data_IF_995897740506
#
_entry.id   IF_995897740506
#
_cell.length_a   1.000
_cell.length_b   1.000
_cell.length_c   1.000
_cell.angle_alpha   90.00
_cell.angle_beta   90.00
_cell.angle_gamma   90.00
#
_symmetry.space_group_name_H-M   'P 1'
#
loop_
_entity.id
_entity.type
_entity.pdbx_description
1 polymer ?
#
# COMPACT_ATOMS: atom_id res chain seq x y z
N UNK A 1 28.75 -13.44 -11.86
CA UNK A 1 26.73 -13.77 -11.64
C UNK A 1 26.21 -12.24 -11.38
N UNK A 2 25.54 -11.98 -11.92
CA UNK A 2 24.86 -10.72 -11.79
C UNK A 2 24.03 -10.53 -10.37
N UNK A 3 24.64 -9.61 -9.30
CA UNK A 3 23.81 -9.83 -7.87
C UNK A 3 22.25 -9.27 -8.20
N UNK A 4 21.50 -9.55 -8.00
CA UNK A 4 20.40 -9.23 -8.34
C UNK A 4 20.10 -7.79 -6.84
N UNK A 5 20.61 -6.65 -6.57
CA UNK A 5 20.83 -5.86 -5.89
C UNK A 5 20.09 -4.52 -6.33
N UNK A 6 19.63 -4.31 -7.51
CA UNK A 6 18.54 -3.60 -8.01
C UNK A 6 17.33 -3.84 -9.08
N UNK A 7 16.56 -3.48 -8.57
CA UNK A 7 14.68 -4.39 -9.78
C UNK A 7 15.59 -3.34 -11.03
N UNK A 8 14.81 -4.67 -12.35
CA UNK A 8 15.34 -4.04 -13.26
C UNK A 8 14.44 -2.85 -13.78
N UNK A 9 15.10 -1.67 -14.50
CA UNK A 9 14.97 -0.02 -15.05
C UNK A 9 14.94 -0.23 -16.03
N UNK A 10 15.27 -0.91 -16.84
CA UNK A 10 15.34 -0.72 -18.49
C UNK A 10 14.97 -2.29 -19.35
N UNK A 11 14.66 -2.22 -19.97
CA UNK A 11 14.42 -3.62 -20.80
C UNK A 11 15.69 -4.58 -20.78
N UNK A 12 17.05 -3.96 -21.09
CA UNK A 12 17.99 -4.69 -20.83
C UNK A 12 17.75 -5.60 -19.72
N UNK A 13 18.32 -4.67 -18.89
CA UNK A 13 17.98 -5.22 -16.95
C UNK A 13 16.73 -6.77 -17.26
N UNK A 14 15.81 -6.25 -17.33
CA UNK A 14 14.49 -7.33 -17.34
C UNK A 14 15.50 -8.48 -18.45
N UNK A 15 15.37 -8.13 -18.90
CA UNK A 15 15.90 -9.65 -19.79
C UNK A 15 17.03 -10.29 -19.44
N UNK A 16 17.51 -9.66 -18.80
CA UNK A 16 19.20 -10.16 -18.34
C UNK A 16 18.72 -10.95 -16.82
N UNK A 17 17.50 -9.91 -16.35
CA UNK A 17 16.54 -11.13 -15.07
C UNK A 17 15.89 -12.24 -15.36
N UNK A 18 14.99 -11.88 -16.62
CA UNK A 18 14.01 -12.78 -16.75
C UNK A 18 14.67 -13.99 -17.37
N UNK A 19 16.22 -13.99 -17.77
CA UNK A 19 16.77 -15.08 -18.42
C UNK A 19 17.53 -15.89 -16.93
N UNK A 20 17.69 -14.94 -15.93
CA UNK A 20 18.73 -15.86 -14.48
C UNK A 20 17.15 -16.53 -13.98
N UNK A 21 16.26 -15.66 -13.87
CA UNK A 21 14.63 -16.48 -13.54
C UNK A 21 14.22 -17.33 -14.78
N UNK A 22 14.26 -17.69 -15.77
CA UNK A 22 13.54 -18.39 -16.77
C UNK A 22 12.17 -18.20 -17.28
N UNK A 23 11.68 -17.18 -17.27
CA UNK A 23 11.09 -16.54 -17.32
C UNK A 23 10.89 -15.00 -18.64
N UNK A 24 11.89 -15.53 -19.58
CA UNK A 24 11.98 -14.71 -20.58
C UNK A 24 11.07 -14.92 -21.72
N UNK A 25 10.55 -16.05 -21.85
CA UNK A 25 9.23 -16.58 -22.59
C UNK A 25 7.94 -16.73 -22.50
N UNK A 26 7.40 -16.84 -21.32
CA UNK A 26 6.25 -17.44 -20.87
C UNK A 26 5.75 -16.11 -20.66
N UNK A 27 4.63 -15.35 -21.11
CA UNK A 27 3.95 -14.43 -20.24
C UNK A 27 2.85 -14.34 -19.22
N UNK A 28 2.59 -13.60 -18.40
CA UNK A 28 1.82 -13.68 -17.18
C UNK A 28 0.29 -14.41 -17.33
N UNK A 29 -0.15 -14.43 -18.94
CA UNK A 29 -1.15 -14.90 -19.47
C UNK A 29 -1.03 -16.36 -19.35
N UNK A 30 0.18 -17.12 -19.74
CA UNK A 30 0.63 -18.46 -19.98
C UNK A 30 1.33 -19.13 -18.71
N UNK A 31 1.32 -18.35 -17.32
CA UNK A 31 2.12 -18.79 -16.55
C UNK A 31 0.91 -19.11 -15.30
N UNK A 32 1.15 -20.46 -14.49
CA UNK A 32 0.60 -20.61 -13.61
C UNK A 32 1.29 -19.74 -12.35
N UNK A 33 0.71 -18.73 -11.55
CA UNK A 33 0.86 -17.91 -10.40
C UNK A 33 0.32 -18.47 -9.41
N UNK A 34 1.94 -19.03 -8.71
CA UNK A 34 2.03 -19.92 -7.93
C UNK A 34 1.25 -19.10 -6.22
N UNK A 35 0.71 -19.82 -5.42
CA UNK A 35 -0.23 -19.05 -4.51
C UNK A 35 1.00 -19.21 -3.40
N UNK A 36 0.79 -17.65 -2.48
CA UNK A 36 1.32 -16.94 -1.87
C UNK A 36 1.13 -15.85 -1.16
N UNK A 37 1.20 -15.61 -0.24
CA UNK A 37 1.41 -13.82 0.00
C UNK A 37 2.50 -12.59 -0.22
N UNK A 38 3.39 -13.19 -0.57
CA UNK A 38 4.37 -12.88 -1.02
C UNK A 38 4.60 -12.75 -2.40
N UNK A 39 5.26 -11.73 -3.41
CA UNK A 39 5.84 -11.81 -4.33
C UNK A 39 6.87 -12.53 -4.55
N UNK A 40 7.09 -13.01 -5.99
CA UNK A 40 8.72 -13.59 -5.99
C UNK A 40 9.19 -13.11 -6.93
N UNK A 41 10.48 -13.44 -7.34
CA UNK A 41 11.05 -12.75 -8.77
C UNK A 41 10.67 -12.53 -9.94
N UNK A 42 9.98 -13.95 -9.97
CA UNK A 42 9.46 -14.66 -11.20
C UNK A 42 8.20 -14.15 -11.68
N UNK A 43 7.44 -13.97 -10.57
CA UNK A 43 5.93 -13.43 -10.60
C UNK A 43 5.83 -11.86 -11.13
N UNK A 44 7.53 -10.92 -10.03
CA UNK A 44 7.34 -9.59 -10.49
C UNK A 44 7.93 -9.24 -12.23
N UNK A 45 8.74 -10.73 -12.67
CA UNK A 45 9.46 -10.21 -13.83
C UNK A 45 7.94 -10.24 -14.71
N UNK A 46 7.03 -11.47 -14.27
CA UNK A 46 5.67 -11.43 -15.71
C UNK A 46 4.96 -10.23 -15.70
N UNK A 47 5.14 -9.50 -14.37
CA UNK A 47 4.04 -8.27 -14.43
C UNK A 47 4.82 -6.96 -15.30
N UNK A 48 5.47 -7.24 -16.15
CA UNK A 48 6.84 -7.01 -17.28
C UNK A 48 7.01 -5.27 -16.22
N UNK A 49 7.12 -4.79 -15.18
CA UNK A 49 7.57 -3.99 -14.21
C UNK A 49 8.87 -2.96 -14.68
N UNK A 50 8.89 -2.17 -15.51
CA UNK A 50 10.59 -1.43 -14.99
C UNK A 50 10.41 -0.35 -14.13
N UNK A 51 11.40 -0.79 -13.00
CA UNK A 51 11.28 -0.15 -11.73
C UNK A 51 12.48 1.31 -12.15
N UNK A 52 11.93 2.50 -12.14
CA UNK A 52 12.70 3.45 -12.50
C UNK A 52 13.20 4.26 -10.95
N UNK A 53 14.50 4.32 -10.40
CA UNK A 53 14.52 4.52 -9.33
C UNK A 53 14.05 6.64 -9.13
N UNK A 54 13.60 6.88 -8.08
CA UNK A 54 13.09 7.88 -7.99
C UNK A 54 14.30 8.68 -8.38
N UNK A 55 13.90 10.19 -9.35
CA UNK A 55 15.16 10.93 -9.98
C UNK A 55 14.70 12.26 -8.66
N UNK A 56 16.17 12.75 -8.49
CA UNK A 56 16.75 13.69 -7.36
C UNK A 56 16.19 15.02 -8.17
N UNK A 57 15.56 14.97 -9.17
CA UNK A 57 15.59 16.54 -9.86
C UNK A 57 14.20 17.07 -9.18
N UNK A 58 14.00 17.86 -9.20
CA UNK A 58 12.77 18.98 -8.26
C UNK A 58 11.59 18.67 -9.16
N UNK A 59 10.16 18.03 -8.71
CA UNK A 59 9.02 18.21 -9.40
C UNK A 59 9.07 19.71 -10.45
N UNK A 60 8.60 18.91 -11.59
CA UNK A 60 8.40 20.41 -12.62
C UNK A 60 7.06 20.63 -12.74
N UNK A 61 6.43 21.27 -11.62
CA UNK A 61 4.84 21.60 -11.71
C UNK A 61 4.14 21.85 -13.04
N UNK A 62 5.01 22.58 -13.96
CA UNK A 62 4.22 23.30 -14.84
C UNK A 62 4.35 22.31 -15.86
N UNK A 63 5.26 20.87 -16.14
CA UNK A 63 4.67 19.45 -16.57
C UNK A 63 3.72 19.03 -16.66
N UNK A 64 3.48 18.79 -15.10
CA UNK A 64 1.79 18.63 -14.68
C UNK A 64 0.86 18.98 -14.44
N UNK A 65 0.93 20.73 -14.63
CA UNK A 65 -0.03 21.16 -14.94
C UNK A 65 -0.53 22.14 -13.38
N UNK A 66 0.64 21.70 -12.13
CA UNK A 66 -0.06 21.65 -10.65
C UNK A 66 0.39 23.74 -10.09
N UNK A 67 1.24 24.26 -11.19
CA UNK A 67 1.64 25.81 -11.15
C UNK A 67 0.90 26.49 -10.35
N UNK A 68 -0.59 26.59 -10.78
CA UNK A 68 -1.84 27.27 -10.04
C UNK A 68 -2.45 26.97 -8.96
N UNK A 69 -2.49 25.24 -9.01
CA UNK A 69 -2.56 24.47 -7.65
C UNK A 69 -1.97 25.01 -6.69
N UNK A 70 -0.37 24.49 -6.78
CA UNK A 70 0.42 25.17 -6.02
C UNK A 70 0.20 26.76 -5.18
N UNK A 71 -0.17 27.95 -6.64
CA UNK A 71 -0.08 29.02 -5.74
C UNK A 71 -1.18 29.23 -4.78
N UNK A 72 -2.39 28.62 -4.78
CA UNK A 72 -3.40 28.56 -4.48
C UNK A 72 -3.03 27.70 -2.94
N UNK A 73 -2.49 26.96 -2.82
CA UNK A 73 -2.25 25.93 -1.63
C UNK A 73 -1.17 26.93 -0.95
N UNK A 74 -0.14 27.10 -1.30
CA UNK A 74 1.26 28.37 -0.62
C UNK A 74 -0.27 29.55 -0.03
N UNK A 75 -1.06 30.19 -1.12
CA UNK A 75 -2.09 31.43 -0.36
C UNK A 75 -2.42 30.29 0.95
N UNK A 76 -3.38 29.60 0.98
CA UNK A 76 -4.31 28.86 1.49
C UNK A 76 -3.22 28.34 3.04
N UNK A 77 -1.99 27.77 3.31
CA UNK A 77 -1.26 28.01 4.15
C UNK A 77 -0.74 29.02 4.94
N UNK A 78 -0.32 29.77 3.34
CA UNK A 78 -0.04 30.88 4.74
C UNK A 78 -0.56 31.87 5.79
N UNK A 79 -2.26 31.67 5.59
CA UNK A 79 -3.27 31.89 6.18
C UNK A 79 -3.45 30.72 7.39
N UNK A 80 -3.11 29.84 7.37
CA UNK A 80 -3.48 28.13 8.13
C UNK A 80 -2.79 28.28 9.50
N UNK A 81 -3.76 29.01 10.65
CA UNK A 81 -2.75 29.00 12.01
C UNK A 81 -2.46 27.73 12.18
N UNK A 82 -3.37 26.84 12.42
CA UNK A 82 -3.03 25.32 12.52
C UNK A 82 -1.71 24.66 11.73
N UNK A 83 -1.52 24.93 10.60
CA UNK A 83 0.00 24.69 10.04
C UNK A 83 0.60 25.53 10.31
N UNK A 84 1.07 26.44 11.32
CA UNK A 84 1.90 27.18 11.20
C UNK A 84 2.32 27.29 12.94
N UNK A 85 1.42 26.53 13.83
CA UNK A 85 1.48 25.93 15.23
C UNK A 85 2.41 24.31 14.67
N UNK A 86 1.63 24.24 13.82
CA UNK A 86 2.36 22.60 14.04
C UNK A 86 3.72 22.73 13.28
N UNK A 87 3.97 23.63 12.23
CA UNK A 87 5.43 23.94 12.06
C UNK A 87 6.39 24.32 13.49
N UNK A 88 5.56 24.86 14.05
CA UNK A 88 6.57 25.58 15.43
C UNK A 88 6.81 23.89 16.17
N UNK A 89 5.71 23.07 16.25
CA UNK A 89 5.84 22.04 17.26
C UNK A 89 7.14 21.10 16.86
N UNK A 90 7.80 21.12 16.00
CA UNK A 90 8.89 20.85 15.65
C UNK A 90 10.28 21.71 16.32
N UNK A 91 10.20 23.05 16.44
CA UNK A 91 11.02 23.43 17.35
C UNK A 91 10.65 23.28 18.54
N UNK A 92 9.40 23.09 19.33
CA UNK A 92 9.28 23.48 21.00
C UNK A 92 9.71 22.25 21.21
N UNK A 93 8.81 20.93 20.57
CA UNK A 93 9.15 19.58 20.62
C UNK A 93 7.84 19.43 21.53
N UNK A 94 7.19 21.06 21.74
CA UNK A 94 5.17 20.16 22.35
C UNK A 94 4.68 20.23 21.44
N UNK A 95 3.00 18.89 21.92
CA UNK A 95 2.21 19.22 20.59
C UNK A 95 1.32 20.45 21.22
N UNK A 96 0.81 21.42 20.15
CA UNK A 96 0.36 21.95 20.25
C UNK A 96 -1.24 21.97 19.91
N UNK A 97 -2.21 22.59 20.77
CA UNK A 97 -3.17 22.36 19.93
C UNK A 97 -3.70 23.11 18.41
N UNK A 98 -4.69 22.05 18.05
CA UNK A 98 -5.09 22.33 16.45
C UNK A 98 -5.09 21.29 15.64
N UNK A 99 -5.46 21.12 14.16
CA UNK A 99 -5.56 20.46 13.32
C UNK A 99 -4.81 19.13 13.37
N UNK A 100 -3.60 19.69 13.78
CA UNK A 100 -2.80 18.65 13.42
C UNK A 100 -1.78 18.21 14.37
N UNK A 101 -2.89 18.05 15.80
CA UNK A 101 -2.22 17.82 17.16
C UNK A 101 -2.05 16.48 16.83
N UNK A 102 -2.98 15.79 16.94
CA UNK A 102 -3.63 14.47 16.74
C UNK A 102 -1.80 13.94 16.01
N UNK A 103 -2.00 14.42 14.54
CA UNK A 103 -1.03 14.20 13.37
C UNK A 103 0.59 14.55 14.43
N UNK A 104 0.52 15.08 14.62
CA UNK A 104 2.19 15.40 15.69
C UNK A 104 2.30 14.18 16.97
N UNK A 105 1.06 14.10 17.26
CA UNK A 105 1.31 12.60 18.22
C UNK A 105 1.36 11.73 17.62
N UNK A 106 0.88 10.93 16.87
CA UNK A 106 1.35 9.57 16.32
C UNK A 106 2.69 9.60 15.17
N UNK A 107 3.19 10.77 14.84
CA UNK A 107 4.48 11.00 14.25
C UNK A 107 5.24 10.89 15.46
N UNK A 108 4.89 11.46 16.49
CA UNK A 108 6.28 11.09 17.70
C UNK A 108 6.48 9.79 18.13
N UNK A 109 4.92 8.81 18.18
CA UNK A 109 4.99 7.51 17.99
C UNK A 109 5.64 6.80 17.38
N UNK A 110 5.37 6.80 15.99
CA UNK A 110 6.29 6.47 15.26
C UNK A 110 7.53 6.54 15.20
N UNK A 111 8.08 7.75 15.18
CA UNK A 111 9.32 7.93 15.49
C UNK A 111 10.12 7.41 16.63
N UNK A 112 9.39 6.44 17.97
CA UNK A 112 9.82 5.74 18.66
C UNK A 112 9.98 4.57 18.36
N UNK A 113 9.07 4.20 17.62
CA UNK A 113 8.86 2.04 16.80
C UNK A 113 10.61 1.75 15.76
N UNK A 114 10.28 0.42 16.89
CA UNK A 114 11.41 -0.04 16.53
C UNK A 114 11.38 -1.04 15.86
N UNK A 115 10.54 -1.91 15.23
CA UNK A 115 10.00 -3.22 14.88
C UNK A 115 10.95 -3.07 13.43
N UNK A 116 11.41 -4.55 12.85
CA UNK A 116 12.33 -4.57 11.92
C UNK A 116 11.44 -5.89 11.07
N UNK A 117 10.10 -6.19 11.65
CA UNK A 117 9.68 -7.66 10.72
C UNK A 117 8.84 -6.76 9.30
N UNK A 118 9.26 -7.28 8.40
CA UNK A 118 8.14 -7.14 6.99
C UNK A 118 7.52 -7.71 6.49
N UNK A 119 6.17 -7.50 6.32
CA UNK A 119 5.04 -8.33 5.85
C UNK A 119 4.53 -8.03 4.62
N UNK A 120 4.29 -8.95 3.82
CA UNK A 120 3.73 -8.53 2.69
C UNK A 120 2.14 -8.77 2.85
N UNK A 121 1.20 -8.13 1.94
CA UNK A 121 -0.49 -7.10 1.87
C UNK A 121 -0.71 -8.05 0.71
N UNK A 122 -0.76 -9.11 -0.58
CA UNK A 122 -1.02 -9.88 -1.69
C UNK A 122 -0.92 -11.47 -1.17
N UNK A 123 -2.60 -11.39 -2.52
CA UNK A 123 -2.10 -12.96 -2.09
C UNK A 123 -2.55 -13.39 -3.72
N UNK A 124 -1.94 -14.27 -3.73
CA UNK A 124 -1.60 -15.04 -5.59
C UNK A 124 -2.73 -16.16 -5.10
N UNK A 125 -3.35 -16.40 -6.04
CA UNK A 125 -4.53 -17.51 -6.52
C UNK A 125 -4.09 -18.46 -8.01
N UNK A 126 -3.95 -20.14 -8.26
CA UNK A 126 -3.96 -20.45 -9.17
C UNK A 126 -5.11 -20.69 -9.60
N UNK A 127 -5.82 -20.90 -10.94
CA UNK A 127 -7.04 -21.47 -11.43
C UNK A 127 -7.67 -22.49 -11.19
N UNK A 128 -6.53 -23.40 -10.84
CA UNK A 128 -7.17 -24.96 -10.67
C UNK A 128 -7.31 -24.96 -9.33
N UNK A 129 -7.19 -24.33 -8.55
CA UNK A 129 -7.56 -23.89 -6.37
C UNK A 129 -9.07 -23.54 -6.52
N UNK A 130 -9.78 -22.61 -8.08
CA UNK A 130 -11.29 -22.06 -7.74
C UNK A 130 -12.31 -23.49 -7.73
N UNK A 131 -12.73 -24.54 -6.81
CA UNK A 131 -13.32 -24.97 -6.24
C UNK A 131 -14.23 -23.46 -5.97
N UNK A 132 -16.00 -23.92 -6.43
CA UNK A 132 -16.51 -22.89 -5.94
C UNK A 132 -16.87 -22.94 -4.42
N UNK A 133 -16.35 -23.60 -3.86
CA UNK A 133 -16.81 -23.68 -2.08
C UNK A 133 -15.38 -22.92 -1.43
N UNK A 134 -14.28 -23.38 -1.94
CA UNK A 134 -13.00 -22.42 -1.35
C UNK A 134 -13.11 -20.81 -1.44
N UNK A 135 -13.63 -20.57 -2.81
CA UNK A 135 -13.65 -18.92 -3.19
C UNK A 135 -14.61 -18.15 -1.67
N UNK A 136 -15.44 -19.01 -1.71
CA UNK A 136 -16.85 -18.07 -0.72
C UNK A 136 -16.59 -18.18 0.42
N UNK A 137 -15.92 -19.22 1.12
CA UNK A 137 -14.95 -19.38 2.48
C UNK A 137 -14.24 -17.94 2.48
N UNK A 138 -13.16 -18.14 1.77
CA UNK A 138 -12.22 -16.96 1.43
C UNK A 138 -12.45 -16.18 1.92
N UNK A 139 -13.58 -15.23 0.35
CA UNK A 139 -14.45 -13.75 0.36
C UNK A 139 -15.22 -14.01 1.89
N UNK A 140 -15.91 -14.27 2.44
CA UNK A 140 -16.65 -14.67 3.29
C UNK A 140 -15.80 -13.78 4.87
N UNK A 141 -14.57 -14.64 5.09
CA UNK A 141 -13.65 -14.34 6.30
C UNK A 141 -12.46 -13.70 5.72
N UNK A 142 -13.07 -12.78 4.53
CA UNK A 142 -12.15 -11.76 4.65
C UNK A 142 -13.31 -10.30 4.52
N UNK A 143 -14.55 -10.39 4.63
CA UNK A 143 -15.85 -9.14 4.88
C UNK A 143 -15.44 -9.58 6.50
N UNK A 144 -15.49 -10.56 6.86
CA UNK A 144 -15.51 -10.53 8.42
C UNK A 144 -14.06 -9.85 9.56
N UNK A 145 -13.42 -10.25 8.96
CA UNK A 145 -11.95 -9.50 9.22
C UNK A 145 -12.02 -8.08 8.68
N UNK A 146 -12.23 -7.54 8.05
CA UNK A 146 -13.28 -6.12 7.49
C UNK A 146 -13.74 -5.48 8.57
N UNK A 147 -14.51 -6.07 9.52
CA UNK A 147 -15.50 -5.48 10.59
C UNK A 147 -15.00 -5.46 11.93
N UNK A 148 -13.95 -5.90 12.05
CA UNK A 148 -13.27 -6.11 13.31
C UNK A 148 -12.85 -4.79 13.90
N UNK A 149 -13.66 -4.12 14.52
CA UNK A 149 -13.31 -3.13 15.55
C UNK A 149 -13.17 -3.74 16.68
N UNK A 150 -11.93 -3.55 17.89
CA UNK A 150 -11.77 -4.19 19.06
C UNK A 150 -12.79 -3.30 19.71
N UNK A 151 -13.62 -4.33 20.34
CA UNK A 151 -15.26 -3.82 20.39
C UNK A 151 -15.10 -4.60 22.47
N UNK A 152 -14.49 -3.57 23.06
CA UNK A 152 -15.25 -3.66 24.28
C UNK A 152 -13.79 -5.08 25.59
N UNK A 153 -12.99 -4.17 25.99
CA UNK A 153 -12.72 -4.07 27.60
C UNK A 153 -13.85 -5.25 28.61
N UNK A 154 -13.72 -6.68 28.70
CA UNK A 154 -14.55 -6.88 29.48
C UNK A 154 -13.47 -7.68 30.11
N UNK A 155 -13.08 -7.14 31.70
CA UNK A 155 -11.93 -7.69 32.45
C UNK A 155 -11.73 -9.10 32.92
N UNK A 156 -11.84 -10.16 31.22
CA UNK A 156 -11.01 -11.61 32.35
C UNK A 156 -10.14 -11.98 30.73
N UNK A 157 -8.66 -12.27 31.69
CA UNK A 157 -7.91 -12.63 30.80
C UNK A 157 -8.32 -14.19 30.53
N UNK A 158 -8.33 -14.35 29.05
CA UNK A 158 -8.59 -15.58 28.38
C UNK A 158 -6.93 -16.57 28.46
N UNK A 159 -7.66 -17.47 29.35
CA UNK A 159 -5.51 -17.89 29.34
C UNK A 159 -5.33 -18.76 28.26
N UNK A 160 -3.96 -18.29 27.83
CA UNK A 160 -3.03 -18.92 27.09
C UNK A 160 -3.83 -20.50 26.32
N UNK A 161 -4.60 -20.21 25.04
CA UNK A 161 -4.51 -21.84 24.43
C UNK A 161 -3.28 -22.80 24.57
N UNK A 162 -3.32 -23.52 25.25
CA UNK A 162 -1.79 -24.42 25.26
C UNK A 162 -2.06 -25.10 23.74
N UNK A 163 -0.74 -25.15 23.33
CA UNK A 163 0.11 -25.63 22.10
C UNK A 163 0.08 -26.67 21.27
N UNK A 164 -1.36 -27.68 21.79
CA UNK A 164 -1.15 -28.73 20.85
C UNK A 164 -2.86 -28.97 20.55
N UNK A 165 -3.05 -29.25 19.00
CA UNK A 165 -4.33 -29.60 18.11
C UNK A 165 -4.71 -28.52 17.22
N UNK A 166 -4.72 -29.04 16.28
CA UNK A 166 -5.13 -28.65 14.56
C UNK A 166 -4.45 -27.43 13.84
N UNK A 167 -3.11 -27.93 13.99
CA UNK A 167 -1.90 -26.79 13.14
C UNK A 167 -2.01 -27.84 11.87
N UNK A 168 -2.20 -29.35 11.64
CA UNK A 168 -1.96 -29.63 10.36
C UNK A 168 -2.38 -29.35 8.96
N UNK A 169 -3.20 -28.80 8.78
CA UNK A 169 -4.23 -28.27 7.83
C UNK A 169 -4.73 -27.30 7.35
N UNK A 170 -4.07 -26.29 7.69
CA UNK A 170 -4.13 -24.51 7.21
C UNK A 170 -3.08 -24.81 5.70
N UNK A 171 -3.61 -23.97 4.76
CA UNK A 171 -2.59 -23.79 3.96
C UNK A 171 -1.64 -22.38 4.26
N UNK A 172 -1.01 -22.35 4.08
CA UNK A 172 -0.26 -21.23 4.57
C UNK A 172 -0.17 -19.66 3.95
N UNK A 173 -1.09 -19.70 2.79
CA UNK A 173 -1.64 -18.51 1.98
C UNK A 173 -2.26 -18.12 3.24
N UNK A 174 -3.61 -18.94 3.93
CA UNK A 174 -4.16 -18.32 4.84
C UNK A 174 -3.79 -17.48 6.55
N UNK A 175 -2.52 -18.19 6.11
CA UNK A 175 -1.86 -17.44 7.74
C UNK A 175 -1.42 -15.83 7.35
N UNK A 176 -0.77 -15.99 6.61
CA UNK A 176 -0.75 -14.74 6.51
C UNK A 176 -1.83 -13.54 5.74
N UNK A 177 -2.19 -13.68 5.07
CA UNK A 177 -3.83 -13.03 4.79
C UNK A 177 -4.96 -12.72 6.73
N UNK A 178 -4.42 -13.63 7.27
CA UNK A 178 -5.15 -13.38 9.23
C UNK A 178 -4.20 -12.14 9.65
N UNK A 179 -3.23 -12.00 9.73
CA UNK A 179 -2.20 -11.28 10.30
C UNK A 179 -2.30 -9.97 10.35
N UNK A 180 -2.98 -9.04 11.60
CA UNK A 180 -2.82 -7.60 11.35
C UNK A 180 -1.80 -6.92 10.58
N UNK A 181 -1.84 -5.45 10.32
CA UNK A 181 -0.48 -4.83 10.35
C UNK A 181 -0.22 -4.78 11.59
N UNK A 182 1.57 -4.40 11.90
CA UNK A 182 2.29 -4.83 13.31
C UNK A 182 2.04 -3.31 13.58
N UNK A 183 1.56 -3.37 15.04
CA UNK A 183 1.29 -2.10 15.51
C UNK A 183 1.59 -0.61 15.24
N UNK A 184 3.05 -0.53 14.97
CA UNK A 184 4.12 0.18 14.28
C UNK A 184 3.47 0.65 13.05
N UNK A 185 3.04 -0.15 12.07
CA UNK A 185 2.85 -0.04 10.77
C UNK A 185 1.60 0.65 10.69
N UNK A 186 0.26 0.85 11.88
CA UNK A 186 -0.69 0.97 12.26
C UNK A 186 -0.59 2.57 12.37
N UNK A 187 0.81 2.31 13.26
CA UNK A 187 0.62 4.08 13.82
C UNK A 187 1.45 4.55 12.51
N UNK A 188 2.30 4.37 11.68
CA UNK A 188 2.43 4.94 10.75
C UNK A 188 1.95 5.35 9.90
N UNK A 189 0.71 4.44 9.28
CA UNK A 189 -0.48 4.75 8.70
C UNK A 189 -1.09 5.75 8.96
N UNK A 190 -1.75 6.19 10.44
CA UNK A 190 -2.56 7.08 10.87
C UNK A 190 -1.98 8.32 11.03
N UNK A 191 -0.33 8.21 11.53
CA UNK A 191 0.21 9.43 11.26
C UNK A 191 0.21 10.13 10.18
N UNK A 192 0.32 9.34 8.80
CA UNK A 192 0.34 10.22 7.19
C UNK A 192 -0.99 10.18 7.75
N UNK A 193 -2.34 9.43 7.64
CA UNK A 193 -3.37 9.87 6.91
C UNK A 193 -4.12 11.23 7.73
N UNK A 194 -4.01 11.19 8.96
CA UNK A 194 -4.22 12.13 9.78
C UNK A 194 -3.55 13.68 9.54
N UNK A 195 -1.92 13.82 9.77
CA UNK A 195 -1.77 15.00 8.27
C UNK A 195 -2.11 15.11 7.34
N UNK A 196 -2.04 13.81 6.48
CA UNK A 196 -2.79 14.62 5.02
C UNK A 196 -4.53 15.00 4.90
N UNK A 197 -5.15 14.47 5.92
CA UNK A 197 -6.37 15.17 6.51
C UNK A 197 -6.22 16.68 7.09
N UNK A 198 -5.44 16.72 8.25
CA UNK A 198 -5.53 17.69 8.45
C UNK A 198 -5.05 18.65 7.76
N UNK A 199 -4.18 18.63 6.74
CA UNK A 199 -3.42 19.33 5.61
C UNK A 199 -4.89 19.80 4.60
N UNK A 200 -6.14 19.07 4.31
CA UNK A 200 -7.03 19.15 3.31
C UNK A 200 -8.42 19.51 3.91
N UNK A 201 -8.61 18.89 4.96
CA UNK A 201 -10.15 19.40 5.72
C UNK A 201 -10.37 20.55 5.66
N UNK A 202 -9.95 22.02 5.58
CA UNK A 202 -10.45 23.30 5.82
C UNK A 202 -10.20 23.27 4.20
N UNK A 203 -10.15 22.54 3.37
CA UNK A 203 -10.55 23.00 1.77
C UNK A 203 -11.32 22.13 0.96
N UNK A 204 -12.54 22.90 0.87
CA UNK A 204 -13.65 21.59 0.61
C UNK A 204 -13.53 21.62 -0.92
N UNK A 205 -12.49 22.13 -1.93
CA UNK A 205 -12.07 21.74 -3.32
C UNK A 205 -10.99 20.21 -3.18
N UNK A 206 -10.58 20.22 -1.96
CA UNK A 206 -9.33 18.66 -1.47
C UNK A 206 -9.89 17.14 -1.83
N UNK A 207 -9.48 16.54 -1.99
CA UNK A 207 -10.03 15.51 -2.27
C UNK A 207 -9.72 14.77 -0.55
N UNK A 208 -10.29 13.83 -0.43
CA UNK A 208 -10.66 13.18 1.30
C UNK A 208 -9.40 11.93 0.63
N UNK A 209 -8.32 11.94 2.20
CA UNK A 209 -7.66 10.90 2.34
C UNK A 209 -8.33 9.60 3.31
N UNK A 210 -7.98 8.47 3.38
CA UNK A 210 -8.46 7.23 4.35
C UNK A 210 -7.56 6.01 4.43
N UNK A 211 -8.00 5.82 5.72
CA UNK A 211 -7.27 4.79 6.29
C UNK A 211 -8.21 3.35 5.86
N UNK A 212 -9.07 3.45 5.08
CA UNK A 212 -10.38 2.68 4.31
C UNK A 212 -8.83 1.62 3.33
N UNK A 213 -8.58 0.48 3.58
CA UNK A 213 -8.10 -0.61 2.65
C UNK A 213 -8.69 -0.71 1.72
N UNK A 214 -8.09 -0.50 0.35
CA UNK A 214 -9.30 -0.70 -0.39
C UNK A 214 -8.00 -2.06 -0.95
N UNK A 215 -9.15 -3.14 -2.10
CA UNK A 215 -8.12 -4.24 -2.58
C UNK A 215 -8.48 -4.28 -3.88
N UNK A 216 -7.45 -4.67 -4.67
CA UNK A 216 -7.81 -4.75 -6.13
C UNK A 216 -7.47 -6.22 -6.71
N UNK A 217 -7.82 -7.03 -7.09
CA UNK A 217 -7.83 -7.64 -8.03
C UNK A 217 -7.24 -7.68 -9.76
N UNK A 218 -6.52 -8.26 -9.66
CA UNK A 218 -5.68 -8.95 -11.23
C UNK A 218 -6.01 -9.84 -11.54
N UNK A 219 -7.08 -9.64 -12.70
CA UNK A 219 -6.96 -10.82 -13.54
C UNK A 219 -6.54 -11.29 -14.84
N UNK A 220 -5.90 -12.51 -14.82
CA UNK A 220 -5.27 -13.06 -16.41
C UNK A 220 -5.63 -14.54 -16.57
N UNK A 221 -5.15 -14.71 -17.65
CA UNK A 221 -6.11 -15.86 -17.92
C UNK A 221 -5.49 -17.27 -17.32
N UNK A 222 -4.25 -17.41 -17.14
CA UNK A 222 -4.43 -18.56 -16.16
C UNK A 222 -3.97 -18.24 -14.52
N UNK A 223 -4.45 -17.00 -13.72
CA UNK A 223 -4.75 -16.79 -12.64
C UNK A 223 -4.83 -15.74 -12.61
N UNK A 224 -5.04 -14.87 -11.21
CA UNK A 224 -5.50 -14.00 -10.29
C UNK A 224 -4.99 -13.82 -8.70
N UNK A 225 -4.49 -12.69 -8.96
CA UNK A 225 -3.89 -12.02 -7.13
C UNK A 225 -4.50 -11.18 -7.14
N UNK A 226 -5.05 -11.06 -5.63
CA UNK A 226 -5.50 -9.83 -4.79
C UNK A 226 -4.43 -8.88 -4.20
N UNK A 227 -4.62 -7.59 -4.23
CA UNK A 227 -3.18 -6.24 -3.73
C UNK A 227 -4.26 -5.88 -2.35
N UNK A 228 -3.77 -5.17 -1.41
CA UNK A 228 -4.71 -4.20 -0.50
C UNK A 228 -3.46 -3.48 -0.59
N UNK A 229 -4.36 -2.05 -0.51
CA UNK A 229 -3.17 -0.86 0.43
C UNK A 229 -3.99 -0.59 1.95
N UNK A 230 -2.73 0.38 2.26
CA UNK A 230 -2.97 1.20 4.14
C UNK A 230 -3.86 1.94 3.71
N UNK A 231 -4.30 2.78 2.35
CA UNK A 231 -4.81 3.40 2.65
C UNK A 231 -5.12 3.93 0.90
N UNK A 232 -5.75 5.32 0.50
CA UNK A 232 -5.92 5.70 -0.58
C UNK A 232 -6.64 7.61 -0.46
N UNK A 233 -6.16 8.08 -1.77
CA UNK A 233 -6.92 9.24 -2.05
C UNK A 233 -8.31 9.05 -2.48
N UNK A 234 -9.09 9.28 -2.08
CA UNK A 234 -10.85 9.53 -2.55
C UNK A 234 -10.53 10.49 -4.23
N UNK A 235 -10.75 9.54 -4.98
CA UNK A 235 -11.64 10.77 -5.86
C UNK A 235 -12.73 10.86 -5.73
N UNK A 236 -13.37 11.82 -6.83
CA UNK A 236 -15.01 12.37 -6.23
C UNK A 236 -15.66 11.08 -6.55
N UNK A 237 -17.10 11.72 -6.74
CA UNK A 237 -18.18 10.74 -6.75
C UNK A 237 -18.51 9.49 -6.75
N UNK A 238 -17.40 8.46 -7.62
CA UNK A 238 -17.47 7.39 -8.03
C UNK A 238 -16.56 6.31 -7.09
N UNK A 239 -15.93 7.25 -6.00
CA UNK A 239 -14.94 6.28 -4.72
C UNK A 239 -14.06 5.52 -5.67
N UNK A 240 -13.36 5.96 -6.78
CA UNK A 240 -11.90 6.25 -7.64
C UNK A 240 -10.65 5.97 -6.31
N UNK A 241 -9.61 5.42 -6.35
CA UNK A 241 -9.13 6.01 -5.72
C UNK A 241 -8.11 6.45 -7.11
N UNK A 242 -7.31 7.86 -6.48
CA UNK A 242 -6.35 8.36 -7.07
C UNK A 242 -4.95 8.33 -6.50
N UNK A 243 -4.78 8.42 -5.51
CA UNK A 243 -3.67 7.69 -4.86
C UNK A 243 -3.65 6.47 -4.21
N UNK A 244 -2.34 5.79 -4.03
CA UNK A 244 -2.47 4.54 -3.06
C UNK A 244 -1.72 5.14 -2.37
N UNK A 245 -1.57 4.91 -0.68
CA UNK A 245 -1.06 4.62 0.59
C UNK A 245 -0.22 3.54 0.77
N UNK A 246 1.07 3.51 0.76
CA UNK A 246 1.53 1.86 1.22
C UNK A 246 2.44 2.24 2.19
N UNK A 247 2.39 2.07 3.53
CA UNK A 247 3.62 2.67 4.54
C UNK A 247 4.31 0.87 4.70
N UNK A 248 4.99 1.45 6.10
CA UNK A 248 5.76 0.24 6.39
C UNK A 248 6.21 0.53 7.73
N UNK A 249 6.38 0.09 8.87
CA UNK A 249 6.86 -0.05 10.09
C UNK A 249 8.34 0.54 9.86
N UNK A 250 8.86 0.24 9.05
CA UNK A 250 10.54 0.28 9.36
C UNK A 250 10.79 0.92 8.35
N UNK A 251 12.67 1.79 8.08
CA UNK A 251 13.08 1.76 7.27
C UNK A 251 13.07 1.47 5.84
N UNK A 252 12.59 1.85 4.47
CA UNK A 252 12.45 1.20 3.47
C UNK A 252 13.65 0.52 2.68
N UNK A 253 15.10 1.42 3.08
CA UNK A 253 15.93 0.61 2.56
C UNK A 253 16.40 -0.93 3.09
N UNK A 254 16.39 -1.32 4.06
CA UNK A 254 16.20 -2.47 5.12
C UNK A 254 15.64 -3.55 4.28
N UNK A 255 14.63 -2.96 3.20
CA UNK A 255 13.97 -4.34 2.53
C UNK A 255 13.33 -3.42 1.06
N UNK A 256 14.06 -2.96 0.51
CA UNK A 256 13.95 -1.89 -0.62
C UNK A 256 12.99 -3.04 -1.93
N UNK A 257 13.91 -4.42 -2.07
CA UNK A 257 13.54 -4.76 -3.02
C UNK A 257 12.44 -5.59 -3.22
N UNK A 258 11.89 -6.29 -1.44
CA UNK A 258 10.63 -6.83 -1.99
C UNK A 258 9.27 -5.96 -1.53
N UNK A 259 10.01 -4.46 -1.03
CA UNK A 259 8.68 -3.61 -0.69
C UNK A 259 8.24 -2.66 -1.90
N UNK A 260 9.26 -3.13 -2.59
CA UNK A 260 9.28 -2.67 -4.56
C UNK A 260 8.29 -3.58 -5.09
N UNK A 261 8.98 -4.59 -5.28
CA UNK A 261 7.84 -5.65 -5.83
C UNK A 261 6.45 -5.50 -5.63
N UNK A 262 6.20 -5.37 -4.51
CA UNK A 262 5.20 -5.35 -3.87
C UNK A 262 4.15 -4.49 -4.01
N UNK A 263 4.67 -3.12 -4.01
CA UNK A 263 4.42 -1.98 -4.30
C UNK A 263 4.49 -1.87 -6.31
N UNK A 264 5.06 -2.49 -6.98
CA UNK A 264 4.59 -3.02 -8.51
C UNK A 264 3.17 -3.65 -8.54
N UNK A 265 3.15 -4.66 -8.24
CA UNK A 265 1.99 -5.86 -7.55
C UNK A 265 0.94 -4.72 -7.28
N UNK A 266 1.12 -4.02 -6.67
CA UNK A 266 -0.09 -3.26 -5.82
C UNK A 266 -1.03 -2.53 -7.29
N UNK A 267 0.51 -1.34 -8.10
CA UNK A 267 -0.07 -0.48 -8.96
C UNK A 267 -0.64 -1.94 -10.22
N UNK A 268 -0.58 -2.59 -10.92
CA UNK A 268 -0.82 -3.67 -11.40
C UNK A 268 -2.07 -3.90 -11.22
N UNK A 269 -2.41 -4.29 -10.18
CA UNK A 269 -3.65 -4.75 -9.49
C UNK A 269 -5.32 -3.35 -9.67
N UNK A 270 -3.79 -2.48 -9.23
CA UNK A 270 -5.41 -0.84 -9.28
C UNK A 270 -5.36 -0.23 -10.85
N UNK A 271 -4.52 -0.63 -11.24
CA UNK A 271 -4.50 -0.62 -13.27
C UNK A 271 -5.59 -1.22 -13.67
N UNK A 272 -5.53 -2.70 -13.52
CA UNK A 272 -6.26 -3.32 -14.05
C UNK A 272 -8.00 -3.44 -13.44
N UNK A 273 -7.80 -3.25 -12.32
CA UNK A 273 -9.34 -3.09 -11.37
C UNK A 273 -9.77 -1.92 -12.13
N UNK A 274 -9.22 -0.73 -11.74
CA UNK A 274 -9.90 0.78 -12.08
C UNK A 274 -8.83 1.14 -13.49
N UNK A 275 -9.34 0.62 -14.59
CA UNK A 275 -8.77 0.77 -16.04
C UNK A 275 -9.08 2.17 -16.32
N UNK A 276 -8.23 3.29 -16.77
CA UNK A 276 -8.95 4.72 -17.49
C UNK A 276 -8.71 4.57 -19.20
N UNK A 277 -9.88 3.85 -19.45
CA UNK A 277 -9.33 3.58 -21.11
C UNK A 277 -9.40 4.98 -21.76
N UNK A 278 -10.20 5.90 -21.29
CA UNK A 278 -10.00 7.34 -21.60
C UNK A 278 -8.87 8.19 -21.14
N UNK A 279 -7.81 7.60 -20.68
CA UNK A 279 -6.63 7.85 -20.47
C UNK A 279 -6.49 9.96 -19.87
N UNK A 280 -7.87 10.38 -19.08
CA UNK A 280 -8.85 11.07 -18.04
C UNK A 280 -7.76 11.31 -16.90
N UNK A 281 -7.15 10.42 -16.24
CA UNK A 281 -6.41 10.25 -15.29
C UNK A 281 -4.98 11.18 -15.94
N UNK A 282 -4.19 10.71 -17.04
CA UNK A 282 -3.11 11.45 -17.44
C UNK A 282 -3.32 12.69 -17.80
N UNK A 283 -4.35 13.33 -17.97
CA UNK A 283 -4.77 14.78 -18.03
C UNK A 283 -3.92 15.41 -16.87
N UNK A 284 -3.31 16.72 -17.46
CA UNK A 284 -2.60 17.50 -16.37
C UNK A 284 -3.95 18.27 -15.11
N UNK A 285 -3.45 18.18 -14.06
CA UNK A 285 -4.21 19.13 -13.12
C UNK A 285 -5.60 18.00 -12.30
N UNK A 286 -5.29 16.92 -12.80
CA UNK A 286 -6.52 16.31 -12.35
C UNK A 286 -6.21 15.31 -11.23
#
# INVERSE_FOLDING_TARGET
MATMRTLPHSEASWNEWAAVCKVSKPSIHDSTLTSGSTIRHEQFLLLQVLWRPPSTAPLNLKVFGLEQWKQKADKLLSTFQSWARYRQSFTTGSILEGTFALAKQYQSEAAGALEKNFRSDMAFTPIAHRTRSNVSRLERKMRDAQLQTPTKSTGILPKTPEENDIAENRPAEITNTMYPQTKDEQIVNTALVDFLNALTVHFPEASGWTLHRKSFKAEFTNGSYEARTDGYLKGGSGGRARALIEVKPMLREKKRIPICMQEAAQMVAWIKSDPDPTGVLNLPGR
#
